data_IF_815834801203
#
_entry.id   IF_815834801203
#
_cell.length_a   1.000
_cell.length_b   1.000
_cell.length_c   1.000
_cell.angle_alpha   90.00
_cell.angle_beta   90.00
_cell.angle_gamma   90.00
#
_symmetry.space_group_name_H-M   'P 1'
#
loop_
_entity.id
_entity.type
_entity.pdbx_description
1 polymer ?
#
# COMPACT_ATOMS: atom_id res chain seq x y z
N UNK A 1 -15.09 7.89 11.93
CA UNK A 1 -15.05 8.55 13.60
C UNK A 1 -16.58 8.64 14.12
N UNK A 2 -17.51 9.41 13.30
CA UNK A 2 -18.60 9.61 14.19
C UNK A 2 -19.36 8.34 14.49
N UNK A 3 -19.48 7.02 13.65
CA UNK A 3 -20.24 5.74 13.97
C UNK A 3 -19.71 4.66 15.00
N UNK A 4 -18.00 4.98 15.06
CA UNK A 4 -17.35 4.08 16.18
C UNK A 4 -17.74 5.06 17.98
N UNK A 5 -17.44 6.12 17.31
CA UNK A 5 -17.59 6.65 18.67
C UNK A 5 -18.81 5.99 19.41
N UNK A 6 -20.23 6.35 18.30
CA UNK A 6 -21.70 6.02 18.93
C UNK A 6 -21.56 4.71 19.19
N UNK A 7 -20.91 3.29 18.50
CA UNK A 7 -21.09 2.02 18.85
C UNK A 7 -20.35 2.38 20.25
N UNK A 8 -19.16 3.09 20.51
CA UNK A 8 -18.44 2.61 22.28
C UNK A 8 -19.22 3.63 23.47
N UNK A 9 -20.20 4.51 23.10
CA UNK A 9 -21.22 5.48 23.85
C UNK A 9 -22.28 4.48 24.00
N UNK A 10 -22.76 3.26 23.30
CA UNK A 10 -23.83 2.07 23.85
C UNK A 10 -23.32 1.30 24.85
N UNK A 11 -22.64 1.44 25.22
CA UNK A 11 -21.58 0.58 26.33
C UNK A 11 -20.49 0.89 27.53
N UNK A 12 -19.86 2.59 27.34
CA UNK A 12 -18.91 3.20 27.92
C UNK A 12 -19.37 4.50 27.86
N UNK A 13 -19.13 5.35 29.41
CA UNK A 13 -19.62 6.57 29.37
C UNK A 13 -18.46 7.22 29.47
N UNK A 14 -17.16 6.72 29.79
CA UNK A 14 -15.87 7.15 30.44
C UNK A 14 -15.22 7.95 29.30
N UNK A 15 -14.46 9.03 29.82
CA UNK A 15 -13.91 9.95 29.04
C UNK A 15 -13.07 9.22 27.91
N UNK A 16 -13.17 9.49 26.86
CA UNK A 16 -12.13 9.36 25.82
C UNK A 16 -10.46 10.04 26.08
N UNK A 17 -9.66 9.04 27.11
CA UNK A 17 -8.10 9.83 27.61
C UNK A 17 -7.47 10.29 26.23
N UNK A 18 -6.90 9.48 25.60
CA UNK A 18 -5.74 8.81 24.64
C UNK A 18 -6.18 8.75 23.38
N UNK A 19 -5.70 9.02 22.72
CA UNK A 19 -5.72 8.62 21.00
C UNK A 19 -4.41 8.25 20.69
N UNK A 20 -4.00 6.78 20.28
CA UNK A 20 -2.67 6.81 19.67
C UNK A 20 -2.72 6.54 18.39
N UNK A 21 -1.99 7.44 17.55
CA UNK A 21 -2.07 6.84 15.91
C UNK A 21 -0.46 5.81 15.80
N UNK A 22 -0.93 4.61 15.51
CA UNK A 22 -0.63 3.74 14.82
C UNK A 22 0.49 4.36 13.90
N UNK A 23 0.26 5.71 13.26
CA UNK A 23 1.12 6.03 12.03
C UNK A 23 0.02 6.93 11.52
N UNK A 24 0.17 7.85 10.33
CA UNK A 24 -0.24 9.08 9.91
C UNK A 24 -0.94 8.38 8.39
N UNK A 25 -1.42 7.18 7.98
CA UNK A 25 -2.40 6.76 7.09
C UNK A 25 -3.82 7.24 7.83
N UNK A 26 -4.68 7.53 6.53
CA UNK A 26 -5.97 8.42 6.21
C UNK A 26 -7.02 7.42 7.29
N UNK A 27 -6.47 6.40 6.90
CA UNK A 27 -7.85 5.09 7.47
C UNK A 27 -7.65 4.64 8.79
N UNK A 28 -6.37 4.97 9.28
CA UNK A 28 -6.34 5.47 10.99
C UNK A 28 -6.24 6.87 11.85
N UNK A 29 -5.86 7.73 11.20
CA UNK A 29 -5.99 9.20 11.33
C UNK A 29 -7.61 9.95 10.87
N UNK A 30 -8.25 9.48 10.33
CA UNK A 30 -8.70 10.53 9.04
C UNK A 30 -10.55 10.63 10.23
N UNK A 31 -10.62 9.52 10.63
CA UNK A 31 -11.86 9.51 11.75
C UNK A 31 -11.68 10.06 13.24
N UNK A 32 -10.26 10.41 13.60
CA UNK A 32 -9.99 10.64 15.04
C UNK A 32 -11.02 12.10 15.46
N UNK A 33 -11.37 13.00 14.31
CA UNK A 33 -11.98 14.28 14.39
C UNK A 33 -13.42 14.04 15.26
N UNK A 34 -13.64 12.79 15.28
CA UNK A 34 -15.03 12.65 15.51
C UNK A 34 -15.09 12.47 16.83
N UNK A 35 -13.83 11.87 17.97
CA UNK A 35 -13.05 11.96 19.57
C UNK A 35 -13.51 13.41 19.57
N UNK A 36 -12.91 14.34 19.36
CA UNK A 36 -12.54 15.51 19.53
C UNK A 36 -13.98 16.09 19.89
N UNK A 37 -14.90 16.42 18.64
CA UNK A 37 -16.06 16.75 18.77
C UNK A 37 -17.15 16.32 19.97
N UNK A 38 -16.99 14.89 19.91
CA UNK A 38 -17.95 14.45 21.33
C UNK A 38 -17.17 14.75 22.43
N UNK A 39 -15.93 15.02 22.69
CA UNK A 39 -15.63 15.34 23.82
C UNK A 39 -15.78 17.08 24.02
N UNK A 40 -15.78 18.00 22.84
CA UNK A 40 -16.16 19.19 23.00
C UNK A 40 -18.07 19.13 23.16
N UNK A 41 -18.84 18.61 22.49
CA UNK A 41 -20.37 18.53 22.82
C UNK A 41 -20.40 18.35 24.31
N UNK A 42 -19.77 17.51 25.03
CA UNK A 42 -19.68 17.61 26.32
C UNK A 42 -19.49 17.76 27.38
N UNK A 43 -18.76 18.70 26.86
CA UNK A 43 -18.18 19.78 27.61
C UNK A 43 -17.20 19.38 28.70
N UNK A 44 -16.40 18.36 27.77
CA UNK A 44 -15.06 17.93 28.67
C UNK A 44 -13.87 17.87 27.79
N UNK A 45 -12.76 17.93 28.30
CA UNK A 45 -12.01 18.12 27.65
C UNK A 45 -11.30 17.10 26.24
N UNK A 46 -11.27 17.48 25.32
CA UNK A 46 -10.54 16.44 24.12
C UNK A 46 -9.52 15.12 24.63
N UNK A 47 -9.26 14.32 24.03
CA UNK A 47 -8.31 12.95 24.50
C UNK A 47 -7.14 13.82 24.05
N UNK A 48 -6.30 13.19 24.78
CA UNK A 48 -4.64 13.67 24.19
C UNK A 48 -4.40 12.57 22.66
N UNK A 49 -3.93 13.26 21.78
CA UNK A 49 -3.25 12.85 20.69
C UNK A 49 -2.27 12.33 20.86
N UNK A 50 -1.75 11.18 20.64
CA UNK A 50 -0.25 10.35 20.69
C UNK A 50 0.40 10.19 19.17
N UNK A 51 1.36 9.94 18.74
CA UNK A 51 1.97 9.70 17.58
C UNK A 51 3.33 9.91 17.26
N UNK A 52 4.05 9.29 16.60
CA UNK A 52 5.46 9.27 16.43
C UNK A 52 5.46 10.86 15.84
N UNK A 53 6.81 10.95 15.79
CA UNK A 53 7.67 12.25 15.34
C UNK A 53 7.33 12.94 13.75
N UNK A 54 7.66 12.01 13.00
CA UNK A 54 7.14 11.38 11.80
C UNK A 54 5.63 11.71 11.40
N UNK A 55 4.36 11.86 11.84
CA UNK A 55 2.80 11.52 12.15
C UNK A 55 2.41 13.16 10.95
N UNK A 56 3.47 14.53 11.85
CA UNK A 56 2.81 15.50 10.90
C UNK A 56 3.67 16.09 10.18
N UNK A 57 4.78 15.23 10.15
CA UNK A 57 5.52 15.57 8.56
C UNK A 57 4.63 14.71 7.77
N UNK A 58 4.15 13.18 7.96
CA UNK A 58 3.28 13.12 6.99
C UNK A 58 2.60 13.95 6.48
N UNK A 59 1.76 14.59 7.42
CA UNK A 59 0.19 15.56 7.48
C UNK A 59 0.78 16.72 6.40
N UNK A 60 1.87 17.36 6.80
CA UNK A 60 2.48 18.42 5.99
C UNK A 60 2.72 17.95 4.46
N UNK A 61 3.10 16.63 3.99
CA UNK A 61 3.28 15.76 3.00
C UNK A 61 2.10 15.52 2.30
N UNK A 62 0.87 14.99 3.27
CA UNK A 62 -0.33 15.18 2.19
C UNK A 62 -0.74 15.93 1.56
N UNK A 63 -0.78 17.44 2.65
CA UNK A 63 -1.51 18.98 2.16
C UNK A 63 -0.31 19.50 1.12
N UNK A 64 1.12 19.04 1.02
CA UNK A 64 1.60 19.37 -0.17
C UNK A 64 1.61 18.72 -1.40
N UNK A 65 1.32 17.16 -1.49
CA UNK A 65 0.67 16.65 -2.15
C UNK A 65 -0.48 16.32 -2.59
N UNK A 66 -0.94 17.05 -2.18
CA UNK A 66 -2.93 16.71 -1.94
C UNK A 66 -3.67 16.22 -3.45
N UNK A 67 -3.71 16.78 -4.20
CA UNK A 67 -4.08 16.66 -5.45
C UNK A 67 -3.41 15.09 -6.45
N UNK A 68 -2.54 14.74 -6.19
CA UNK A 68 -1.40 13.68 -6.42
C UNK A 68 -2.08 12.42 -5.87
N UNK A 69 -2.10 12.60 -3.99
CA UNK A 69 -3.01 11.83 -3.53
C UNK A 69 -4.17 11.89 -3.96
N UNK A 70 -4.70 12.49 -4.17
CA UNK A 70 -6.31 12.16 -4.69
C UNK A 70 -6.58 11.29 -6.40
N UNK A 71 -5.09 11.55 -7.06
CA UNK A 71 -5.01 11.11 -8.49
C UNK A 71 -5.11 9.53 -7.87
N UNK A 72 -4.05 9.16 -7.53
CA UNK A 72 -3.44 7.61 -7.24
C UNK A 72 -4.02 6.88 -6.20
N UNK A 73 -5.11 7.27 -5.67
CA UNK A 73 -6.05 6.80 -4.68
C UNK A 73 -7.56 6.32 -5.49
N UNK A 74 -8.19 7.80 -6.85
CA UNK A 74 -8.86 7.03 -7.61
C UNK A 74 -8.35 6.13 -8.67
N UNK A 75 -7.38 5.83 -9.15
CA UNK A 75 -6.59 4.98 -10.05
C UNK A 75 -6.77 3.81 -9.12
N UNK A 76 -5.92 3.32 -7.93
CA UNK A 76 -6.09 2.24 -7.09
C UNK A 76 -7.23 1.90 -6.82
N UNK A 77 -7.85 2.58 -6.62
CA UNK A 77 -9.60 2.10 -5.68
C UNK A 77 -10.77 2.16 -6.34
N UNK A 78 -10.93 3.23 -6.82
CA UNK A 78 -12.08 4.11 -7.85
C UNK A 78 -13.02 2.79 -8.63
N UNK A 79 -12.32 1.84 -8.73
CA UNK A 79 -13.53 0.70 -9.48
C UNK A 79 -14.39 0.13 -8.23
N UNK A 80 -13.85 0.24 -7.26
CA UNK A 80 -13.82 -0.55 -5.86
C UNK A 80 -14.80 0.07 -4.68
N UNK A 81 -15.67 0.84 -5.35
CA UNK A 81 -16.58 1.96 -4.76
C UNK A 81 -17.69 1.25 -3.95
N UNK A 82 -17.86 1.60 -2.67
CA UNK A 82 -19.17 1.19 -2.09
C UNK A 82 -18.18 -0.16 -1.12
N UNK A 83 -17.04 -0.27 -1.34
CA UNK A 83 -16.36 -1.68 -0.46
C UNK A 83 -15.77 -0.99 0.78
N UNK A 84 -15.73 0.50 1.20
CA UNK A 84 -15.36 0.82 2.14
C UNK A 84 -13.74 1.86 1.85
N UNK A 85 -12.99 1.43 0.98
CA UNK A 85 -12.11 2.55 0.77
C UNK A 85 -12.13 3.70 0.17
N UNK A 86 -13.73 4.34 -0.21
CA UNK A 86 -14.17 5.42 -0.50
C UNK A 86 -13.67 6.91 0.22
N UNK A 87 -12.95 7.36 -0.96
CA UNK A 87 -12.07 8.97 -0.66
C UNK A 87 -12.50 9.70 -1.89
N UNK A 88 -13.78 9.20 -2.93
CA UNK A 88 -14.20 9.55 -4.41
C UNK A 88 -14.26 10.31 -3.69
N UNK A 89 -14.44 12.11 -4.10
CA UNK A 89 -15.35 12.96 -3.83
C UNK A 89 -14.64 14.09 -3.02
N UNK A 90 -14.06 13.53 -1.97
CA UNK A 90 -12.96 14.77 -1.03
C UNK A 90 -12.18 15.13 -1.57
N UNK A 91 -12.43 17.10 -2.13
CA UNK A 91 -11.15 17.42 -2.14
C UNK A 91 -9.68 17.79 -0.91
N UNK A 92 -10.17 17.26 0.15
CA UNK A 92 -9.07 16.80 0.86
C UNK A 92 -8.82 15.87 0.88
N UNK A 93 -7.22 15.07 0.63
CA UNK A 93 -6.77 13.21 0.83
C UNK A 93 -6.62 13.05 2.70
N UNK A 94 -6.25 14.22 3.01
CA UNK A 94 -6.29 14.36 4.17
C UNK A 94 -7.44 15.30 4.68
N UNK A 95 -8.33 14.41 6.02
CA UNK A 95 -9.44 15.51 6.40
C UNK A 95 -9.16 16.51 6.81
N UNK A 96 -9.96 17.56 7.24
CA UNK A 96 -9.07 18.95 7.51
C UNK A 96 -9.72 19.07 9.47
N UNK A 97 -10.37 17.91 10.21
CA UNK A 97 -10.84 17.46 10.97
C UNK A 97 -10.15 16.93 11.80
N UNK A 98 -8.95 16.31 11.06
CA UNK A 98 -7.95 15.31 11.66
C UNK A 98 -6.67 15.64 12.87
N UNK A 99 -6.63 15.67 13.71
CA UNK A 99 -6.06 16.53 14.66
C UNK A 99 -4.73 15.91 14.53
N UNK A 100 -4.20 17.02 15.05
CA UNK A 100 -2.69 16.95 14.91
C UNK A 100 -1.91 16.26 16.18
N UNK A 101 -1.06 15.28 16.48
CA UNK A 101 -0.51 14.62 17.67
C UNK A 101 -0.21 16.13 18.67
N UNK A 102 -0.84 16.07 19.98
CA UNK A 102 -0.46 16.92 20.91
C UNK A 102 0.68 16.65 21.50
N UNK A 103 1.23 15.15 21.74
CA UNK A 103 2.41 14.67 21.99
C UNK A 103 3.45 13.69 20.99
N UNK A 104 4.15 14.30 20.84
CA UNK A 104 4.82 13.49 19.68
C UNK A 104 6.68 12.44 20.71
N UNK A 105 6.80 11.45 20.15
CA UNK A 105 7.85 10.80 20.57
C UNK A 105 8.98 10.14 19.28
N UNK A 106 10.16 9.69 19.83
CA UNK A 106 10.74 9.22 18.99
C UNK A 106 11.42 7.73 18.54
N UNK A 107 11.40 7.52 19.91
CA UNK A 107 11.77 5.96 20.22
C UNK A 107 10.52 5.03 20.67
N UNK A 108 10.63 5.29 21.86
CA UNK A 108 9.53 4.52 22.70
C UNK A 108 8.56 5.92 23.29
N UNK A 109 7.73 5.55 24.08
CA UNK A 109 6.58 6.50 24.90
C UNK A 109 5.98 5.65 25.77
N UNK A 110 6.34 5.51 27.28
CA UNK A 110 5.19 4.90 28.19
C UNK A 110 4.42 6.07 28.95
N UNK A 111 3.33 5.18 29.53
CA UNK A 111 2.03 5.88 29.99
C UNK A 111 0.75 4.96 30.47
N UNK A 112 0.03 5.94 31.26
CA UNK A 112 -0.57 4.45 32.45
C UNK A 112 -2.24 5.71 32.12
N UNK A 113 -3.05 4.47 31.57
CA UNK A 113 -4.69 5.36 31.76
C UNK A 113 -5.25 4.32 32.35
N UNK A 114 -5.64 5.10 33.56
CA UNK A 114 -7.23 3.94 34.25
C UNK A 114 -6.36 3.00 35.02
N UNK A 115 -4.73 3.13 35.12
CA UNK A 115 -4.43 1.78 36.13
C UNK A 115 -3.56 0.68 34.91
N UNK A 116 -3.79 0.74 33.71
CA UNK A 116 -3.03 -0.13 32.60
C UNK A 116 -2.04 0.66 31.58
N UNK A 117 -0.98 0.11 31.86
CA UNK A 117 0.08 0.55 31.58
C UNK A 117 0.28 0.31 29.71
N UNK A 118 0.68 1.40 29.28
CA UNK A 118 1.17 1.11 27.70
C UNK A 118 2.41 1.29 27.41
N UNK A 119 3.37 0.79 26.88
CA UNK A 119 4.28 0.87 25.77
C UNK A 119 4.39 1.20 24.51
N UNK A 120 4.70 2.23 23.61
CA UNK A 120 4.23 2.91 22.45
C UNK A 120 5.83 2.45 22.25
N UNK A 121 5.94 1.92 21.09
CA UNK A 121 7.48 1.68 20.81
C UNK A 121 7.36 1.78 18.83
N UNK A 122 8.34 2.64 18.90
CA UNK A 122 8.44 2.94 17.15
C UNK A 122 9.12 2.17 16.20
N UNK A 123 8.79 1.56 14.91
CA UNK A 123 9.87 1.03 14.70
C UNK A 123 9.47 1.34 12.98
N UNK A 124 10.00 1.22 11.75
CA UNK A 124 9.68 1.69 10.43
C UNK A 124 9.21 0.24 9.84
N UNK A 125 8.20 0.57 9.07
CA UNK A 125 7.62 -0.82 8.14
C UNK A 125 6.81 -0.25 6.93
N UNK A 126 5.50 -0.09 6.88
CA UNK A 126 4.83 0.41 6.12
C UNK A 126 4.87 1.95 6.06
N UNK A 127 5.29 2.39 6.77
CA UNK A 127 5.74 3.96 7.25
C UNK A 127 6.85 4.31 8.45
N UNK A 128 7.16 5.43 7.72
CA UNK A 128 8.72 6.16 8.82
C UNK A 128 7.79 6.24 10.12
N UNK A 129 6.74 6.33 10.42
CA UNK A 129 5.86 6.53 11.37
C UNK A 129 5.53 5.92 12.21
N UNK A 130 5.65 4.38 12.06
CA UNK A 130 5.12 3.51 12.33
C UNK A 130 5.16 3.21 14.23
N UNK A 131 4.22 3.26 15.16
CA UNK A 131 4.28 2.40 16.35
C UNK A 131 3.05 1.27 16.78
N UNK A 132 3.83 0.48 17.17
CA UNK A 132 3.32 -0.55 18.05
C UNK A 132 3.51 -0.74 19.79
N UNK A 133 1.74 -0.76 20.09
CA UNK A 133 2.08 -1.03 21.75
C UNK A 133 2.17 -2.32 22.54
N UNK A 134 2.70 -2.21 22.94
CA UNK A 134 2.95 -3.05 24.19
C UNK A 134 1.81 -3.33 25.65
N UNK A 135 1.24 -3.78 25.71
CA UNK A 135 0.30 -3.85 26.93
C UNK A 135 0.95 -5.23 28.42
N UNK A 136 1.87 -5.19 29.04
CA UNK A 136 1.86 -5.89 29.51
C UNK A 136 1.33 -6.77 30.74
N UNK A 137 0.82 -5.90 31.64
CA UNK A 137 -1.18 -7.00 32.32
C UNK A 137 -1.74 -8.11 31.01
N UNK A 138 -1.86 -7.76 29.74
CA UNK A 138 -2.48 -8.45 29.30
C UNK A 138 -1.73 -9.34 27.82
N UNK A 139 -0.30 -8.87 28.41
CA UNK A 139 0.68 -9.65 27.15
C UNK A 139 0.38 -9.55 25.73
N UNK A 140 -0.46 -8.11 25.32
CA UNK A 140 -0.75 -7.69 24.11
C UNK A 140 0.04 -6.91 23.34
N UNK A 141 0.03 -7.18 22.18
CA UNK A 141 0.45 -6.48 21.24
C UNK A 141 -0.57 -5.52 20.32
N UNK A 142 -0.69 -4.13 20.54
CA UNK A 142 -1.41 -3.70 19.54
C UNK A 142 -0.49 -3.21 18.07
N UNK A 143 -0.62 -3.66 16.83
CA UNK A 143 0.61 -3.83 15.84
C UNK A 143 0.54 -3.01 14.74
N UNK A 144 -0.97 -2.46 14.42
CA UNK A 144 -1.43 -1.18 13.31
C UNK A 144 -0.92 -2.11 12.08
N UNK A 145 0.03 -1.57 11.63
CA UNK A 145 -0.18 -1.87 9.65
C UNK A 145 1.08 -2.80 9.82
N UNK A 146 1.60 -3.38 10.80
CA UNK A 146 2.73 -4.11 10.36
C UNK A 146 2.20 -5.62 10.58
N UNK A 147 1.03 -5.87 11.03
CA UNK A 147 0.00 -7.19 10.11
C UNK A 147 -0.93 -6.95 9.45
N UNK A 148 -1.22 -7.18 8.37
CA UNK A 148 -2.93 -6.86 7.72
C UNK A 148 -3.41 -8.39 7.24
N UNK A 149 -3.47 -9.56 7.77
CA UNK A 149 -3.93 -11.06 7.29
C UNK A 149 -4.00 -10.91 5.53
N UNK A 150 -3.10 -9.97 4.55
CA UNK A 150 -2.25 -10.50 3.24
C UNK A 150 -0.57 -10.29 3.34
N UNK A 151 -0.18 -10.26 2.42
CA UNK A 151 1.48 -9.99 1.71
C UNK A 151 1.90 -8.53 2.55
N UNK A 152 2.58 -8.22 2.99
CA UNK A 152 3.17 -7.14 3.78
C UNK A 152 3.23 -6.05 2.55
N UNK A 153 2.35 -4.90 2.68
CA UNK A 153 2.16 -3.55 1.64
C UNK A 153 3.67 -2.69 1.79
N UNK A 154 4.58 -3.46 1.54
CA UNK A 154 5.86 -3.03 1.59
C UNK A 154 6.35 -2.67 -0.23
N UNK A 155 4.90 -2.37 -0.92
CA UNK A 155 5.78 -2.15 -2.34
C UNK A 155 4.92 -1.27 -2.92
N UNK A 156 4.13 -0.94 -2.30
CA UNK A 156 2.67 -0.26 -3.03
C UNK A 156 3.40 0.77 -4.50
N UNK A 157 3.02 0.46 -5.70
CA UNK A 157 3.48 1.09 -6.81
C UNK A 157 3.91 2.17 -6.86
N UNK A 158 2.58 2.81 -5.91
CA UNK A 158 2.39 4.34 -5.88
C UNK A 158 2.49 5.15 -4.69
N UNK A 159 2.68 4.42 -3.92
CA UNK A 159 3.42 5.50 -3.03
C UNK A 159 4.58 5.99 -1.88
N UNK A 160 4.77 6.37 -1.03
CA UNK A 160 5.96 6.69 -0.75
C UNK A 160 6.46 5.64 -0.61
N UNK A 161 7.94 5.69 -0.13
CA UNK A 161 9.30 5.18 0.26
C UNK A 161 8.53 4.09 1.83
N UNK A 162 9.18 2.60 1.56
CA UNK A 162 8.86 1.68 1.92
C UNK A 162 9.87 1.40 2.91
N UNK A 163 9.53 0.42 4.52
CA UNK A 163 10.81 -0.24 4.87
C UNK A 163 10.78 -1.57 4.96
N UNK A 164 10.82 -2.47 4.26
CA UNK A 164 10.93 -3.91 4.53
C UNK A 164 11.94 -4.70 5.38
N UNK A 165 13.12 -4.22 5.16
CA UNK A 165 14.08 -4.55 6.37
C UNK A 165 13.66 -3.78 7.50
N UNK A 166 13.70 -2.72 8.07
CA UNK A 166 13.14 -2.75 9.43
C UNK A 166 12.14 -3.04 9.72
N UNK A 167 10.84 -3.37 9.10
CA UNK A 167 9.84 -3.66 9.10
C UNK A 167 9.93 -5.36 9.92
N UNK A 168 10.95 -6.24 9.19
CA UNK A 168 11.53 -7.52 9.70
C UNK A 168 11.68 -7.49 11.14
N UNK A 169 12.75 -6.67 11.39
CA UNK A 169 13.15 -6.76 12.35
C UNK A 169 11.94 -6.23 13.73
N UNK A 170 11.07 -5.53 13.33
CA UNK A 170 10.14 -5.28 14.16
C UNK A 170 9.30 -6.50 14.17
N UNK A 171 9.15 -7.30 13.52
CA UNK A 171 8.45 -8.49 13.27
C UNK A 171 9.11 -9.44 14.91
N UNK A 172 10.31 -9.14 14.21
CA UNK A 172 10.93 -10.34 15.00
C UNK A 172 10.79 -10.03 16.33
N UNK A 173 11.26 -8.22 16.91
CA UNK A 173 10.66 -8.15 18.06
C UNK A 173 9.65 -8.23 18.73
N UNK A 174 8.41 -7.74 18.18
CA UNK A 174 6.87 -8.48 18.50
C UNK A 174 7.13 -10.54 18.80
N UNK A 175 7.65 -10.85 17.82
CA UNK A 175 7.54 -12.43 18.15
C UNK A 175 8.11 -12.40 19.40
N UNK A 176 9.49 -12.22 19.67
CA UNK A 176 10.45 -12.12 20.73
C UNK A 176 9.65 -11.75 22.50
N UNK A 177 8.30 -10.91 22.40
CA UNK A 177 7.98 -10.22 23.53
C UNK A 177 7.14 -11.40 23.69
N UNK A 178 6.76 -12.67 23.44
CA UNK A 178 6.03 -13.42 24.49
C UNK A 178 4.45 -13.62 24.12
N UNK A 179 3.78 -12.35 23.16
CA UNK A 179 2.94 -11.93 23.90
C UNK A 179 1.85 -13.13 23.31
N UNK A 180 0.00 -13.15 24.37
CA UNK A 180 -0.76 -14.15 24.53
C UNK A 180 -1.68 -13.42 23.50
N UNK A 181 -1.94 -12.37 23.10
CA UNK A 181 -2.82 -11.57 22.56
C UNK A 181 -2.29 -10.71 21.21
N UNK A 182 -2.43 -10.84 19.73
CA UNK A 182 -2.08 -10.19 18.78
C UNK A 182 -3.25 -9.23 18.37
N UNK A 183 -3.35 -7.75 18.30
CA UNK A 183 -4.31 -6.97 17.42
C UNK A 183 -3.57 -6.01 16.94
N UNK A 184 -4.16 -6.24 15.34
CA UNK A 184 -3.56 -5.72 14.27
C UNK A 184 -4.88 -4.44 14.01
N UNK A 185 -4.48 -3.53 13.35
CA UNK A 185 -5.59 -2.65 13.06
C UNK A 185 -6.42 -3.38 11.74
N UNK A 186 -5.94 -4.21 10.61
CA UNK A 186 -6.58 -4.80 9.64
C UNK A 186 -6.74 -6.19 9.97
N UNK A 187 -8.20 -6.97 9.77
CA UNK A 187 -8.35 -8.22 10.14
C UNK A 187 -8.45 -8.80 11.66
N UNK A 188 -8.57 -9.96 11.84
CA UNK A 188 -8.39 -11.03 13.01
C UNK A 188 -7.49 -10.39 13.99
N UNK A 189 -8.13 -10.40 15.12
CA UNK A 189 -7.01 -10.85 16.38
C UNK A 189 -6.55 -12.41 16.13
N UNK A 190 -4.91 -12.51 16.59
CA UNK A 190 -4.46 -13.67 16.85
C UNK A 190 -4.19 -14.14 18.50
N UNK A 191 -4.86 -15.39 18.64
CA UNK A 191 -4.59 -15.53 19.87
C UNK A 191 -3.28 -16.81 20.54
N UNK A 192 -2.82 -16.91 21.46
CA UNK A 192 -1.65 -17.82 21.70
C UNK A 192 -0.35 -17.56 21.14
N UNK A 193 0.44 -17.65 22.40
CA UNK A 193 2.45 -17.32 21.93
C UNK A 193 2.69 -17.86 21.16
N UNK A 194 2.81 -19.57 20.60
CA UNK A 194 4.03 -19.94 19.55
C UNK A 194 2.70 -19.48 18.56
N UNK A 195 1.45 -19.47 18.02
CA UNK A 195 0.98 -18.98 17.01
C UNK A 195 1.48 -17.64 16.12
N UNK A 196 1.41 -16.50 17.77
CA UNK A 196 1.58 -15.68 17.13
C UNK A 196 3.17 -15.44 16.60
N UNK A 197 3.97 -16.16 17.31
CA UNK A 197 5.66 -16.02 17.05
C UNK A 197 5.99 -16.77 16.25
N UNK A 198 5.28 -18.11 15.62
CA UNK A 198 4.95 -18.20 14.16
C UNK A 198 4.36 -17.76 13.10
N UNK A 199 3.51 -16.45 13.23
CA UNK A 199 2.99 -16.09 12.03
C UNK A 199 4.06 -14.77 11.76
N UNK A 200 4.40 -14.02 13.06
CA UNK A 200 5.46 -12.87 12.89
C UNK A 200 6.81 -13.38 12.02
N UNK A 201 6.87 -14.73 12.41
CA UNK A 201 8.58 -14.90 11.82
C UNK A 201 8.56 -15.47 10.96
N UNK A 202 7.83 -15.90 9.84
CA UNK A 202 7.17 -16.12 8.44
C UNK A 202 7.27 -14.80 7.88
N UNK A 203 6.29 -14.03 8.35
CA UNK A 203 6.49 -12.88 7.89
C UNK A 203 7.33 -11.65 7.49
N UNK A 204 8.02 -12.47 8.80
CA UNK A 204 9.97 -11.48 8.76
C UNK A 204 10.50 -12.30 7.58
N UNK A 205 10.61 -13.47 7.46
CA UNK A 205 11.38 -14.47 6.71
C UNK A 205 11.13 -13.93 5.40
N UNK A 206 9.70 -13.79 5.31
CA UNK A 206 9.41 -13.54 3.70
C UNK A 206 10.44 -11.81 3.33
N UNK A 207 9.76 -10.97 4.34
CA UNK A 207 10.07 -9.91 3.85
C UNK A 207 12.17 -9.82 3.83
N UNK A 208 12.62 -10.26 4.90
CA UNK A 208 14.14 -10.61 4.87
C UNK A 208 14.95 -11.38 3.68
N UNK A 209 13.75 -12.34 2.99
CA UNK A 209 14.11 -12.89 1.72
C UNK A 209 14.14 -12.13 0.46
N UNK A 210 13.31 -11.37 0.19
CA UNK A 210 12.90 -10.41 -0.65
C UNK A 210 14.21 -9.69 -0.96
N UNK A 211 14.67 -8.74 0.75
CA UNK A 211 15.57 -7.34 1.11
C UNK A 211 16.89 -8.36 0.26
N UNK A 212 17.26 -9.56 1.04
CA UNK A 212 18.60 -10.50 0.92
C UNK A 212 18.79 -10.58 -0.73
N UNK A 213 18.04 -11.14 -1.69
CA UNK A 213 17.77 -11.58 -2.79
C UNK A 213 17.95 -10.43 -3.18
N UNK A 214 16.99 -9.71 -3.60
CA UNK A 214 17.27 -8.00 -4.34
C UNK A 214 18.65 -7.49 -3.94
N UNK A 215 18.94 -7.38 -2.88
CA UNK A 215 20.34 -6.31 -2.46
C UNK A 215 21.21 -7.08 -3.11
N UNK A 216 21.70 -8.55 -2.59
CA UNK A 216 22.74 -9.59 -3.69
C UNK A 216 23.16 -9.06 -5.29
N UNK A 217 21.68 -9.69 -6.18
CA UNK A 217 21.78 -9.08 -7.37
C UNK A 217 22.12 -7.96 -7.64
N UNK A 218 21.80 -6.84 -6.88
CA UNK A 218 21.99 -5.49 -6.86
C UNK A 218 23.48 -5.15 -6.79
N UNK A 219 24.17 -5.66 -5.96
CA UNK A 219 25.69 -5.73 -5.79
C UNK A 219 26.24 -6.62 -6.60
N UNK A 220 25.93 -7.14 -7.50
CA UNK A 220 26.62 -8.46 -8.24
C UNK A 220 26.51 -6.91 -9.81
N UNK A 221 25.90 -6.16 -10.03
CA UNK A 221 25.54 -4.90 -10.83
C UNK A 221 24.50 -5.57 -12.12
N UNK A 222 23.37 -6.35 -11.45
CA UNK A 222 22.04 -6.54 -12.29
C UNK A 222 21.39 -5.54 -12.70
N UNK A 223 20.87 -5.94 -13.72
CA UNK A 223 19.65 -4.33 -13.86
C UNK A 223 18.25 -5.36 -13.50
N UNK A 224 17.57 -3.76 -13.23
CA UNK A 224 16.63 -4.24 -12.47
C UNK A 224 15.42 -5.25 -13.16
N UNK A 225 15.67 -5.17 -14.29
CA UNK A 225 14.76 -5.91 -14.76
C UNK A 225 14.84 -7.34 -14.76
N UNK A 226 16.27 -7.64 -14.34
CA UNK A 226 16.70 -8.87 -14.25
C UNK A 226 15.99 -9.39 -12.88
N UNK A 227 16.34 -8.36 -11.90
CA UNK A 227 15.95 -8.54 -10.53
C UNK A 227 14.42 -9.23 -10.67
N UNK A 228 13.53 -8.35 -11.06
CA UNK A 228 12.27 -8.41 -11.25
C UNK A 228 11.79 -9.67 -11.49
N UNK A 229 12.53 -10.70 -12.51
CA UNK A 229 12.36 -11.83 -12.97
C UNK A 229 13.17 -12.99 -12.35
N UNK A 230 14.01 -12.51 -11.30
CA UNK A 230 15.16 -13.66 -10.60
C UNK A 230 14.67 -13.77 -9.46
N UNK A 231 13.99 -12.64 -8.31
CA UNK A 231 13.37 -12.48 -7.14
C UNK A 231 12.13 -13.47 -6.90
N UNK A 232 12.00 -14.47 -6.52
CA UNK A 232 11.01 -15.32 -6.61
C UNK A 232 10.43 -15.97 -4.79
N UNK A 233 9.88 -15.60 -4.25
CA UNK A 233 8.73 -16.08 -3.01
C UNK A 233 8.48 -17.33 -2.90
N UNK A 234 8.55 -18.23 -2.02
CA UNK A 234 8.08 -19.43 -2.46
C UNK A 234 6.73 -19.54 -2.27
N UNK A 235 5.90 -20.32 -3.23
CA UNK A 235 4.78 -20.30 -2.97
C UNK A 235 3.93 -21.14 -2.19
N UNK A 236 4.27 -22.05 -1.27
CA UNK A 236 4.06 -22.50 -0.26
C UNK A 236 3.72 -21.42 0.90
N UNK A 237 4.49 -20.29 0.74
CA UNK A 237 4.06 -19.48 1.57
C UNK A 237 3.55 -18.06 1.36
N UNK A 238 3.05 -18.14 0.34
CA UNK A 238 2.17 -17.32 -0.46
C UNK A 238 0.47 -17.74 -0.73
N UNK A 239 0.39 -19.03 -0.06
CA UNK A 239 -0.42 -19.55 -0.28
C UNK A 239 -1.19 -19.69 1.03
N UNK A 240 -0.35 -19.61 2.34
CA UNK A 240 -0.61 -19.17 3.87
C UNK A 240 -1.64 -18.17 3.55
N UNK A 241 -2.74 -17.92 4.61
CA UNK A 241 -3.82 -17.37 4.75
C UNK A 241 -3.27 -15.44 4.98
N UNK A 242 -2.57 -15.59 5.96
CA UNK A 242 -1.65 -13.90 6.27
C UNK A 242 -0.86 -13.80 5.22
N UNK A 243 -0.32 -14.32 4.50
CA UNK A 243 0.60 -14.12 3.73
C UNK A 243 0.65 -14.19 1.95
N UNK A 244 -0.79 -14.32 1.78
CA UNK A 244 -1.20 -14.23 0.20
C UNK A 244 -1.59 -12.71 -0.21
N UNK A 245 -1.31 -12.95 -1.88
CA UNK A 245 -0.17 -11.43 -2.00
C UNK A 245 -2.06 -10.90 -3.02
N UNK A 246 -3.33 -10.43 -1.78
CA UNK A 246 -3.98 -10.09 -2.25
C UNK A 246 -4.49 -8.49 -2.18
N UNK A 247 -3.33 -8.09 -1.30
CA UNK A 247 -3.28 -6.17 -1.16
C UNK A 247 -2.20 -5.53 -2.40
N UNK A 248 -1.04 -6.39 -1.22
CA UNK A 248 0.30 -5.92 -2.14
C UNK A 248 0.56 -7.53 -2.57
N UNK A 249 2.46 -7.22 -2.94
CA UNK A 249 2.91 -8.42 -3.81
C UNK A 249 4.36 -7.89 -3.71
N UNK A 250 4.86 -9.47 -3.50
CA UNK A 250 6.51 -9.51 -3.62
C UNK A 250 7.40 -9.22 -4.79
N UNK A 251 6.77 -9.04 -5.83
CA UNK A 251 8.00 -8.04 -7.16
C UNK A 251 7.53 -6.57 -6.81
N UNK A 252 6.03 -5.87 -6.36
CA UNK A 252 6.49 -4.67 -5.72
C UNK A 252 7.10 -3.98 -4.98
N UNK A 253 7.56 -5.16 -3.47
CA UNK A 253 8.85 -5.29 -2.93
C UNK A 253 10.08 -4.62 -3.49
N UNK A 254 10.07 -5.63 -4.34
CA UNK A 254 11.87 -5.82 -5.34
C UNK A 254 12.01 -3.92 -5.75
N UNK A 255 10.96 -3.94 -6.88
CA UNK A 255 10.93 -2.12 -6.58
C UNK A 255 11.12 -1.00 -5.71
N UNK A 256 10.23 -1.72 -4.64
CA UNK A 256 10.64 -0.39 -3.66
C UNK A 256 11.80 -0.51 -3.06
N UNK A 257 12.93 -1.71 -2.81
CA UNK A 257 14.24 -2.07 -2.30
C UNK A 257 14.83 -1.30 -3.48
N UNK A 258 15.05 -1.60 -4.67
CA UNK A 258 15.44 -0.79 -5.98
C UNK A 258 15.32 0.61 -5.57
N UNK A 259 14.21 1.16 -5.85
CA UNK A 259 14.23 2.74 -5.09
C UNK A 259 14.85 3.34 -4.21
N UNK A 260 14.89 2.33 -2.79
CA UNK A 260 15.59 2.56 -1.32
C UNK A 260 16.78 2.85 -1.97
N UNK A 261 17.29 2.24 -2.34
CA UNK A 261 18.86 1.78 -2.52
C UNK A 261 19.55 2.55 -3.80
N UNK A 262 18.82 2.06 -5.12
CA UNK A 262 19.38 2.33 -6.55
C UNK A 262 19.10 3.43 -6.81
N UNK A 263 18.25 4.40 -6.35
CA UNK A 263 17.38 5.85 -7.40
C UNK A 263 16.51 4.94 -8.07
N UNK A 264 16.29 5.90 -9.08
CA UNK A 264 15.38 5.73 -10.14
C UNK A 264 15.69 4.98 -11.64
N UNK A 265 17.06 4.98 -12.09
CA UNK A 265 17.49 4.43 -12.96
C UNK A 265 17.88 2.92 -12.90
N UNK A 266 16.96 2.28 -13.87
CA UNK A 266 17.06 0.49 -14.07
C UNK A 266 18.20 -0.18 -14.38
N UNK A 267 19.17 0.21 -15.24
CA UNK A 267 20.16 -0.38 -15.30
C UNK A 267 20.07 0.11 -17.38
N UNK A 268 19.00 0.28 -17.92
CA UNK A 268 18.82 0.33 -19.56
C UNK A 268 19.21 1.36 -19.76
N UNK A 269 20.33 1.81 -20.57
CA UNK A 269 20.91 3.19 -21.06
C UNK A 269 19.84 3.85 -22.15
N UNK A 270 19.10 3.31 -22.85
CA UNK A 270 17.71 4.11 -23.62
C UNK A 270 16.83 4.72 -22.55
N UNK A 271 17.00 3.83 -20.92
CA UNK A 271 16.15 4.82 -20.15
C UNK A 271 16.07 5.82 -19.51
N UNK A 272 17.62 5.97 -19.57
CA UNK A 272 18.68 7.08 -18.69
C UNK A 272 18.01 8.40 -19.22
N UNK A 273 17.64 9.10 -20.71
CA UNK A 273 16.70 10.06 -21.14
C UNK A 273 15.98 9.89 -22.41
N UNK A 274 15.39 9.22 -22.02
CA UNK A 274 14.38 8.30 -22.84
C UNK A 274 13.58 9.76 -24.01
N UNK A 275 13.28 9.21 -25.16
CA UNK A 275 12.45 9.64 -26.13
C UNK A 275 10.92 10.03 -25.51
N UNK A 276 10.28 10.65 -26.35
CA UNK A 276 9.60 11.14 -26.24
C UNK A 276 8.58 9.63 -26.56
N UNK A 277 7.78 9.43 -25.58
CA UNK A 277 7.14 7.91 -25.40
C UNK A 277 6.23 7.74 -27.07
N UNK A 278 5.24 8.43 -27.64
CA UNK A 278 4.63 8.80 -28.84
C UNK A 278 5.62 8.57 -30.00
N UNK A 279 6.64 9.06 -30.10
CA UNK A 279 7.59 9.16 -30.75
C UNK A 279 8.25 7.71 -30.88
N UNK A 280 9.07 6.98 -30.23
CA UNK A 280 9.08 5.82 -29.81
C UNK A 280 7.77 4.55 -30.49
N UNK A 281 6.61 4.70 -29.78
CA UNK A 281 5.42 4.35 -30.00
C UNK A 281 4.88 4.36 -31.47
N UNK A 282 5.02 5.47 -32.35
CA UNK A 282 5.01 5.27 -33.75
C UNK A 282 5.82 4.74 -34.27
N UNK A 283 6.75 4.50 -34.33
CA UNK A 283 8.23 3.66 -35.10
C UNK A 283 7.86 2.32 -34.30
N UNK A 284 7.48 2.23 -33.56
CA UNK A 284 7.46 0.96 -33.16
C UNK A 284 6.40 0.20 -34.29
N UNK A 285 4.89 1.26 -34.40
CA UNK A 285 3.70 0.66 -34.80
C UNK A 285 3.86 0.76 -36.48
N UNK A 286 4.34 1.83 -36.38
CA UNK A 286 5.03 1.98 -38.15
C UNK A 286 5.57 0.34 -38.88
N UNK A 287 6.91 0.06 -38.34
CA UNK A 287 7.26 -1.19 -38.22
C UNK A 287 6.61 -2.64 -38.18
N UNK A 288 5.51 -2.26 -37.19
CA UNK A 288 4.32 -3.89 -36.90
C UNK A 288 3.21 -3.53 -38.43
N UNK A 289 3.37 -2.68 -38.90
CA UNK A 289 2.74 -2.45 -40.38
C UNK A 289 1.29 -1.04 -40.05
N UNK A 290 1.42 -0.55 -38.99
CA UNK A 290 0.09 0.43 -38.25
C UNK A 290 -0.40 0.10 -36.96
N UNK A 291 -0.51 0.92 -36.15
CA UNK A 291 -0.77 0.81 -34.75
C UNK A 291 -2.46 -0.32 -34.85
N UNK A 292 -3.21 -0.04 -35.79
CA UNK A 292 -4.09 -0.71 -35.27
C UNK A 292 -3.37 -2.73 -35.37
N UNK A 293 -2.66 -3.35 -36.16
CA UNK A 293 -2.05 -4.27 -36.58
C UNK A 293 -1.42 -4.48 -35.17
N UNK A 294 -0.51 -3.78 -35.05
CA UNK A 294 0.16 -3.56 -33.46
C UNK A 294 -1.06 -4.12 -32.02
N UNK A 295 -1.66 -3.41 -32.24
CA UNK A 295 -2.68 -3.40 -31.23
C UNK A 295 -3.72 -5.29 -31.28
N UNK A 296 -3.75 -5.72 -32.64
CA UNK A 296 -4.41 -7.00 -33.32
C UNK A 296 -3.34 -8.09 -32.40
N UNK A 297 -1.95 -8.07 -32.55
CA UNK A 297 -1.01 -8.97 -32.10
C UNK A 297 -0.64 -8.50 -30.75
N UNK A 298 -1.02 -7.80 -30.32
CA UNK A 298 -1.12 -7.62 -28.62
C UNK A 298 -2.53 -8.67 -27.98
N UNK A 299 -3.68 -8.25 -28.25
CA UNK A 299 -4.71 -8.83 -28.15
C UNK A 299 -3.76 -10.45 -28.29
N UNK A 300 -3.72 -10.95 -29.79
CA UNK A 300 -2.88 -12.19 -29.56
C UNK A 300 -2.04 -13.04 -29.09
N UNK A 301 -1.25 -11.87 -28.23
CA UNK A 301 -0.70 -12.45 -27.36
C UNK A 301 -1.07 -12.44 -25.86
N UNK A 302 -2.51 -11.71 -25.79
CA UNK A 302 -3.00 -11.49 -24.31
C UNK A 302 -2.99 -12.84 -23.43
N UNK A 303 -3.48 -14.44 -24.35
CA UNK A 303 -3.44 -15.63 -23.57
C UNK A 303 -2.02 -16.24 -23.70
N UNK A 304 -1.14 -15.69 -24.01
CA UNK A 304 0.13 -16.23 -24.21
C UNK A 304 1.46 -15.68 -23.42
N UNK A 305 1.36 -14.48 -23.47
CA UNK A 305 2.36 -13.58 -22.67
C UNK A 305 1.50 -12.07 -22.32
N UNK A 306 0.89 -12.14 -21.49
CA UNK A 306 -0.05 -11.20 -21.28
C UNK A 306 0.91 -9.82 -20.49
N UNK A 307 1.91 -10.10 -20.51
CA UNK A 307 2.98 -8.60 -19.86
C UNK A 307 3.39 -7.93 -21.16
N UNK A 308 4.10 -9.03 -22.00
CA UNK A 308 4.06 -8.66 -23.25
C UNK A 308 2.89 -7.95 -23.98
N UNK A 309 1.92 -8.54 -24.47
CA UNK A 309 0.72 -8.00 -24.61
C UNK A 309 0.41 -6.52 -24.49
N UNK A 310 0.19 -6.02 -22.94
CA UNK A 310 0.27 -4.87 -22.16
C UNK A 310 1.13 -3.67 -23.06
N UNK A 311 2.33 -3.98 -22.90
CA UNK A 311 3.45 -3.01 -24.11
C UNK A 311 3.33 -3.09 -25.03
N UNK A 312 2.43 -3.79 -26.28
CA UNK A 312 2.30 -3.62 -27.35
C UNK A 312 1.41 -3.01 -27.14
N UNK A 313 -0.09 -3.32 -26.87
CA UNK A 313 -1.13 -2.34 -26.25
C UNK A 313 -1.10 -0.87 -25.96
N UNK A 314 -0.16 -0.39 -25.05
CA UNK A 314 0.26 0.64 -24.83
C UNK A 314 0.91 1.38 -26.36
N UNK A 315 1.98 0.72 -26.95
CA UNK A 315 2.25 1.49 -28.03
C UNK A 315 1.23 1.70 -29.31
N UNK A 316 0.67 0.84 -29.35
CA UNK A 316 -0.77 0.86 -30.49
C UNK A 316 -1.47 2.61 -30.05
N UNK A 317 -2.00 2.53 -28.77
CA UNK A 317 -2.66 3.32 -27.95
C UNK A 317 -2.16 4.67 -27.86
N UNK A 318 -0.42 5.04 -28.04
CA UNK A 318 0.34 5.83 -27.68
C UNK A 318 0.08 6.38 -29.69
N UNK A 319 0.41 5.46 -30.26
CA UNK A 319 0.88 5.73 -31.69
C UNK A 319 -0.45 6.37 -32.04
N UNK A 320 -1.53 5.76 -32.05
CA UNK A 320 -2.92 6.23 -32.42
C UNK A 320 -4.23 6.81 -31.19
N UNK A 321 -3.73 7.71 -30.71
CA UNK A 321 -4.20 8.08 -29.51
C UNK A 321 -6.15 8.45 -29.13
N UNK A 322 -6.79 8.61 -30.51
CA UNK A 322 -8.03 8.38 -30.96
C UNK A 322 -8.58 7.75 -31.53
N UNK A 323 -8.15 6.86 -32.05
CA UNK A 323 -8.57 5.71 -32.46
C UNK A 323 -9.36 4.53 -31.49
N UNK A 324 -10.73 4.64 -31.96
CA UNK A 324 -11.59 3.66 -30.88
C UNK A 324 -11.35 2.75 -31.16
N UNK A 325 -11.15 1.58 -32.54
CA UNK A 325 -10.74 0.34 -32.49
C UNK A 325 -8.96 -0.17 -31.59
N UNK A 326 -8.45 0.81 -31.73
CA UNK A 326 -6.81 0.71 -31.01
C UNK A 326 -7.18 0.50 -29.61
N UNK A 327 -7.98 1.45 -29.09
CA UNK A 327 -8.69 1.47 -27.96
C UNK A 327 -9.52 0.42 -27.60
N UNK A 328 -10.31 -0.03 -27.83
CA UNK A 328 -11.43 -1.46 -27.84
C UNK A 328 -10.04 -2.07 -27.58
N UNK A 329 -8.89 -2.53 -28.29
CA UNK A 329 -8.14 -4.03 -28.32
C UNK A 329 -7.38 -3.64 -27.05
N UNK A 330 -6.97 -2.69 -26.86
CA UNK A 330 -5.96 -2.26 -25.53
C UNK A 330 -6.58 -2.46 -24.15
N UNK A 331 -8.55 -2.25 -24.49
CA UNK A 331 -9.24 -2.24 -23.23
C UNK A 331 -9.53 -3.78 -22.76
N UNK A 332 -9.05 -4.82 -24.22
CA UNK A 332 -9.50 -5.88 -23.76
C UNK A 332 -8.21 -6.64 -23.40
N UNK A 333 -6.73 -6.40 -23.78
CA UNK A 333 -6.19 -6.56 -23.02
C UNK A 333 -5.62 -6.43 -21.73
N UNK A 334 -5.64 -4.95 -21.66
CA UNK A 334 -5.52 -5.06 -19.93
C UNK A 334 -6.83 -5.43 -18.74
N UNK A 335 -8.00 -5.69 -19.64
CA UNK A 335 -8.99 -6.44 -18.54
C UNK A 335 -8.65 -8.12 -18.46
N UNK A 336 -7.60 -8.47 -19.75
CA UNK A 336 -7.45 -9.95 -19.67
C UNK A 336 -6.10 -9.79 -18.21
N UNK A 337 -5.57 -8.84 -18.58
CA UNK A 337 -3.92 -8.68 -17.61
C UNK A 337 -4.86 -8.56 -15.75
N UNK A 338 -6.01 -7.69 -15.91
CA UNK A 338 -6.23 -7.45 -14.22
C UNK A 338 -6.74 -8.72 -14.35
N UNK A 339 -8.08 -9.48 -14.68
CA UNK A 339 -8.58 -10.87 -14.29
C UNK A 339 -7.43 -11.57 -13.67
N UNK A 340 -6.08 -11.67 -14.63
CA UNK A 340 -4.93 -12.53 -13.90
C UNK A 340 -4.65 -12.38 -12.93
N UNK A 341 -4.72 -10.85 -12.21
CA UNK A 341 -3.86 -10.91 -10.57
C UNK A 341 -4.48 -11.10 -9.85
N UNK A 342 -3.59 -11.00 -8.60
CA UNK A 342 -4.34 -11.00 -6.87
C UNK A 342 -4.40 -9.92 -6.68
N UNK A 343 -3.49 -9.33 -6.86
CA UNK A 343 -3.28 -8.20 -5.68
C UNK A 343 -4.49 -6.90 -6.03
N UNK A 344 -4.86 -6.14 -4.77
CA UNK A 344 -5.60 -5.33 -4.98
C UNK A 344 -5.04 -4.00 -6.22
N UNK A 345 -4.02 -3.71 -5.88
CA UNK A 345 -3.04 -2.60 -6.17
C UNK A 345 -2.95 -2.71 -7.95
N UNK A 346 -2.53 -3.80 -8.75
CA UNK A 346 -2.14 -3.87 -9.31
C UNK A 346 -3.66 -4.12 -10.49
N UNK A 347 -4.59 -5.09 -9.64
CA UNK A 347 -6.17 -4.64 -10.23
C UNK A 347 -6.40 -3.13 -10.30
N UNK A 348 -6.08 -2.41 -9.51
CA UNK A 348 -6.93 -1.39 -9.50
C UNK A 348 -6.63 -0.81 -10.76
N UNK A 349 -4.90 -0.53 -10.60
CA UNK A 349 -3.98 0.06 -11.80
C UNK A 349 -4.20 -0.22 -13.28
N UNK A 350 -4.71 -1.65 -13.49
CA UNK A 350 -4.83 -2.46 -14.95
C UNK A 350 -6.38 -2.11 -15.05
N UNK A 351 -7.10 -2.33 -14.55
CA UNK A 351 -8.79 -2.32 -14.41
C UNK A 351 -9.20 -0.73 -15.05
N UNK A 352 -8.00 0.56 -14.37
CA UNK A 352 -8.16 2.12 -14.45
C UNK A 352 -7.94 2.07 -16.50
N UNK A 353 -6.64 1.53 -16.32
CA UNK A 353 -6.20 1.58 -17.90
C UNK A 353 -7.53 0.85 -19.13
N UNK A 354 -8.07 -0.31 -18.78
CA UNK A 354 -9.13 -0.72 -19.55
C UNK A 354 -9.85 0.14 -19.39
N UNK A 355 -10.76 0.62 -18.16
CA UNK A 355 -11.77 1.85 -18.26
C UNK A 355 -11.39 2.86 -19.56
N UNK A 356 -10.72 3.48 -19.07
CA UNK A 356 -9.85 4.91 -19.89
C UNK A 356 -10.04 4.59 -21.21
N UNK A 357 -9.78 3.11 -21.62
CA UNK A 357 -10.15 2.95 -23.36
C UNK A 357 -11.19 2.96 -23.68
N UNK A 358 -11.62 2.12 -22.63
CA UNK A 358 -13.23 1.73 -22.97
C UNK A 358 -13.50 2.99 -23.38
N UNK A 359 -14.15 3.65 -22.55
CA UNK A 359 -14.60 5.37 -22.91
C UNK A 359 -14.39 6.00 -24.12
N UNK A 360 -13.24 6.11 -24.77
CA UNK A 360 -12.54 5.92 -25.64
C UNK A 360 -12.60 5.55 -27.23
N UNK A 361 -13.25 4.40 -26.52
CA UNK A 361 -13.60 2.84 -27.10
C UNK A 361 -15.51 3.78 -27.80
N UNK A 362 -15.80 4.82 -27.04
CA UNK A 362 -17.30 4.58 -26.83
C UNK A 362 -18.18 4.05 -25.98
N UNK A 363 -17.62 2.97 -25.24
CA UNK A 363 -18.79 2.33 -24.13
C UNK A 363 -18.93 3.16 -22.91
N UNK A 364 -20.05 2.94 -22.58
CA UNK A 364 -20.14 3.67 -21.41
C UNK A 364 -19.87 2.42 -19.94
N UNK A 365 -19.13 3.20 -18.92
CA UNK A 365 -18.07 2.56 -17.74
C UNK A 365 -18.18 2.95 -16.60
#
# INVERSE_FOLDING_TARGET
GAKCVNQIRRWRSDPFNTIVYTHGHIDHVGGCGAFMAEAEDAGRPGPRVVGHENVPKRFERYNLTNGYNVVINERQFGQFKGRGYDLAGHAQFLPVTTPAPSTTYRDTLNFSVGGLDFELRHAKGETDDHTWAWIPEHKAICAGDFFIWAFPNAGNPQKAQRYPREWAVALREMAGMGAELFLPAHGLPIGGRERIARVLNEVAGSLEYIVTETLKLMNEGARLNDILHSVKTDPDLLEKPYLRPVYDEPEFIVQNIWRLYGGWYDGNPAHLKPAREVALASEVAELAGGPVKLAERALALADVDVRLACHLAEFAALAAPADPAVHALRAEVFQIRRNGETSLMAKGVFGQAANESRKKAGEDV
#
